data_IF_843225845437
#
_entry.id   IF_843225845437
#
_cell.length_a   1.000
_cell.length_b   1.000
_cell.length_c   1.000
_cell.angle_alpha   90.00
_cell.angle_beta   90.00
_cell.angle_gamma   90.00
#
_symmetry.space_group_name_H-M   'P 1'
#
loop_
_entity.id
_entity.type
_entity.pdbx_description
1 polymer ?
#
# COMPACT_ATOMS: atom_id res chain seq x y z
N UNK A 1 19.57 25.86 -11.43
CA UNK A 1 18.81 24.82 -10.26
C UNK A 1 17.45 24.65 -11.20
N UNK A 2 17.12 22.98 -11.20
CA UNK A 2 15.73 22.09 -11.34
C UNK A 2 14.90 22.52 -10.49
N UNK A 3 13.93 23.01 -11.16
CA UNK A 3 12.82 22.97 -10.47
C UNK A 3 12.35 22.02 -10.20
N UNK A 4 12.41 21.15 -8.79
CA UNK A 4 11.58 19.99 -8.43
C UNK A 4 9.93 20.63 -8.67
N UNK A 5 9.05 20.18 -9.81
CA UNK A 5 8.04 20.37 -9.36
C UNK A 5 6.93 19.16 -9.18
N UNK A 6 6.62 19.21 -8.40
CA UNK A 6 5.82 18.08 -7.60
C UNK A 6 4.63 17.93 -8.51
N UNK A 7 4.50 16.75 -9.28
CA UNK A 7 2.99 16.30 -10.12
C UNK A 7 2.36 15.77 -9.38
N UNK A 8 1.21 16.26 -9.02
CA UNK A 8 0.23 15.87 -8.02
C UNK A 8 -1.04 15.03 -8.48
N UNK A 9 -0.69 15.21 -9.92
CA UNK A 9 -1.66 14.13 -11.08
C UNK A 9 -0.59 12.81 -10.46
N UNK A 10 0.43 12.43 -11.02
CA UNK A 10 1.09 11.74 -10.40
C UNK A 10 1.29 10.99 -9.31
N UNK A 11 1.08 12.01 -7.79
CA UNK A 11 0.75 11.17 -6.87
C UNK A 11 -0.35 10.59 -6.86
N UNK A 12 -1.27 11.16 -6.62
CA UNK A 12 -2.91 10.60 -6.70
C UNK A 12 -2.81 9.43 -7.56
N UNK A 13 -2.64 9.56 -8.64
CA UNK A 13 -2.30 8.21 -9.42
C UNK A 13 -1.94 6.93 -8.94
N UNK A 14 -0.64 6.99 -8.95
CA UNK A 14 0.12 6.33 -7.82
C UNK A 14 -0.72 5.89 -6.30
N UNK A 15 -1.02 6.47 -5.94
CA UNK A 15 -1.91 6.39 -4.35
C UNK A 15 -3.19 5.64 -5.24
N UNK A 16 -3.82 5.54 -6.25
CA UNK A 16 -4.66 4.74 -6.97
C UNK A 16 -4.41 3.66 -7.10
N UNK A 17 -3.07 3.57 -7.94
CA UNK A 17 -2.55 2.03 -8.15
C UNK A 17 -2.00 1.25 -7.38
N UNK A 18 -1.77 1.76 -5.99
CA UNK A 18 -0.94 1.00 -5.04
C UNK A 18 -2.30 0.69 -4.06
N UNK A 19 -3.76 1.52 -4.07
CA UNK A 19 -4.60 0.87 -3.30
C UNK A 19 -5.01 -0.43 -4.14
N UNK A 20 -5.48 -0.34 -5.15
CA UNK A 20 -5.62 -1.00 -6.10
C UNK A 20 -5.61 -2.16 -6.37
N UNK A 21 -3.54 -2.24 -6.05
CA UNK A 21 -2.79 -3.65 -5.87
C UNK A 21 -3.14 -4.23 -3.97
N UNK A 22 -3.00 -3.04 -3.58
CA UNK A 22 -3.35 -4.03 -2.06
C UNK A 22 -4.39 -4.18 -2.51
N UNK A 23 -5.95 -4.12 -2.69
CA UNK A 23 -6.93 -4.95 -2.53
C UNK A 23 -6.71 -5.83 -3.79
N UNK A 24 -6.04 -6.13 -4.93
CA UNK A 24 -6.46 -6.88 -5.72
C UNK A 24 -5.25 -8.58 -4.98
N UNK A 25 -3.97 -7.78 -4.15
CA UNK A 25 -3.39 -8.83 -3.43
C UNK A 25 -4.49 -9.45 -2.04
N UNK A 26 -5.48 -9.34 -1.68
CA UNK A 26 -6.12 -9.41 -0.45
C UNK A 26 -6.74 -10.87 -0.57
N UNK A 27 -7.14 -11.34 -1.84
CA UNK A 27 -7.65 -12.54 -2.66
C UNK A 27 -7.29 -13.66 -2.33
N UNK A 28 -5.69 -13.44 -3.16
CA UNK A 28 -4.70 -14.53 -3.43
C UNK A 28 -3.90 -15.16 -1.56
N UNK A 29 -3.58 -13.61 -1.11
CA UNK A 29 -3.18 -13.79 0.37
C UNK A 29 -4.19 -15.33 1.31
N UNK A 30 -5.52 -14.53 1.28
CA UNK A 30 -6.49 -15.66 1.54
C UNK A 30 -6.47 -17.19 1.29
N UNK A 31 -6.10 -17.15 0.03
CA UNK A 31 -6.13 -18.47 -0.68
C UNK A 31 -5.28 -18.89 -0.52
N UNK A 32 -4.03 -18.04 -0.43
CA UNK A 32 -2.50 -19.12 -0.17
C UNK A 32 -2.66 -19.61 1.36
N UNK A 33 -3.08 -18.65 2.62
CA UNK A 33 -3.17 -19.50 3.71
C UNK A 33 -4.11 -20.07 3.82
N UNK A 34 -5.46 -20.33 3.68
CA UNK A 34 -6.60 -21.48 3.37
C UNK A 34 -5.80 -22.59 2.86
N UNK A 35 -5.33 -22.68 1.62
CA UNK A 35 -5.05 -23.81 0.69
C UNK A 35 -4.03 -24.59 1.48
N UNK A 36 -2.67 -23.70 2.13
CA UNK A 36 -1.66 -24.46 2.77
C UNK A 36 -2.28 -24.86 4.38
N UNK A 37 -3.40 -24.33 5.22
CA UNK A 37 -3.92 -24.89 5.94
C UNK A 37 -5.01 -26.41 5.66
N UNK A 38 -5.52 -26.14 4.89
CA UNK A 38 -6.46 -27.23 3.97
C UNK A 38 -5.41 -28.59 4.01
N UNK A 39 -4.47 -28.47 3.35
CA UNK A 39 -3.54 -29.44 2.88
C UNK A 39 -2.67 -29.67 4.41
N UNK A 40 -2.42 -29.00 5.28
CA UNK A 40 -2.67 -29.58 6.86
C UNK A 40 -3.32 -30.51 7.06
N UNK A 41 -4.31 -29.93 7.19
CA UNK A 41 -5.83 -30.33 7.59
C UNK A 41 -5.63 -32.12 6.78
N UNK A 42 -5.53 -32.55 5.49
CA UNK A 42 -5.34 -33.44 4.85
C UNK A 42 -4.31 -34.34 5.23
N UNK A 43 -3.16 -33.63 6.07
CA UNK A 43 -2.02 -34.86 6.18
C UNK A 43 -1.89 -35.08 7.52
N UNK A 44 -3.16 -34.98 8.27
CA UNK A 44 -3.13 -35.04 10.14
C UNK A 44 -2.69 -37.10 10.37
N UNK A 45 -2.14 -36.61 11.03
CA UNK A 45 -1.42 -38.42 11.05
C UNK A 45 -0.14 -38.42 10.20
N UNK A 46 0.53 -37.07 9.32
CA UNK A 46 1.64 -37.82 8.94
C UNK A 46 2.42 -36.87 9.63
N UNK A 47 3.78 -36.97 9.22
CA UNK A 47 4.62 -36.26 10.06
C UNK A 47 5.11 -34.76 9.23
N UNK A 48 4.20 -34.72 7.94
CA UNK A 48 4.51 -33.67 7.63
C UNK A 48 3.63 -32.37 7.89
N UNK A 49 2.55 -32.80 8.72
CA UNK A 49 1.56 -31.92 8.60
C UNK A 49 1.64 -30.52 9.38
N UNK A 50 2.37 -30.83 10.36
CA UNK A 50 2.57 -29.63 11.62
C UNK A 50 3.39 -28.47 10.95
N UNK A 51 4.62 -29.10 10.32
CA UNK A 51 5.81 -27.82 9.40
C UNK A 51 4.83 -27.53 8.04
N UNK A 52 3.82 -28.09 7.24
CA UNK A 52 2.55 -27.72 6.56
C UNK A 52 1.72 -26.38 7.05
N UNK A 53 1.39 -26.63 8.80
CA UNK A 53 0.97 -25.81 9.48
C UNK A 53 1.60 -24.54 9.60
N UNK A 54 3.07 -24.62 10.54
CA UNK A 54 3.32 -23.64 10.81
C UNK A 54 4.12 -23.02 9.60
N UNK A 55 4.30 -23.21 8.63
CA UNK A 55 4.59 -22.54 7.24
C UNK A 55 3.24 -21.88 7.01
N UNK A 56 1.80 -22.31 6.58
CA UNK A 56 0.65 -21.65 6.60
C UNK A 56 0.32 -20.25 7.61
N UNK A 57 0.63 -20.82 8.63
CA UNK A 57 0.27 -19.68 10.18
C UNK A 57 2.06 -18.74 9.59
N UNK A 58 3.27 -19.30 9.38
CA UNK A 58 4.26 -18.20 9.24
C UNK A 58 3.93 -17.34 7.66
N UNK A 59 3.16 -17.92 7.01
CA UNK A 59 3.32 -16.54 5.74
C UNK A 59 2.41 -16.03 6.18
N UNK A 60 1.11 -16.17 6.78
CA UNK A 60 0.09 -15.53 7.06
C UNK A 60 -0.01 -13.48 7.11
N UNK A 61 0.88 -13.90 8.13
CA UNK A 61 1.47 -12.36 9.50
C UNK A 61 2.57 -11.72 8.42
N UNK A 62 3.20 -12.28 7.61
CA UNK A 62 3.82 -11.10 6.56
C UNK A 62 3.24 -10.97 5.05
N UNK A 63 2.37 -11.64 4.80
CA UNK A 63 1.63 -11.46 3.68
C UNK A 63 0.77 -10.17 3.97
N UNK A 64 0.00 -10.68 5.64
CA UNK A 64 -0.80 -9.59 5.87
C UNK A 64 -0.12 -8.13 5.87
N UNK A 65 0.79 -7.79 6.21
CA UNK A 65 1.66 -6.59 6.11
C UNK A 65 2.34 -6.31 5.37
N UNK A 66 2.59 -7.24 4.32
CA UNK A 66 3.07 -6.82 2.78
C UNK A 66 1.50 -6.09 2.17
N UNK A 67 0.84 -6.67 2.18
CA UNK A 67 -0.90 -5.66 2.06
C UNK A 67 -0.73 -4.35 2.29
N UNK A 68 -0.43 -4.55 3.78
CA UNK A 68 -1.17 -3.48 4.99
C UNK A 68 0.19 -2.02 4.10
N UNK A 69 1.30 -2.16 4.01
CA UNK A 69 2.36 -1.60 3.59
C UNK A 69 1.89 -0.86 2.43
N UNK A 70 1.78 -1.39 1.71
CA UNK A 70 0.70 -1.10 -0.05
C UNK A 70 0.15 -0.40 0.17
N UNK A 71 -1.32 -0.45 0.91
CA UNK A 71 -2.14 0.55 1.42
C UNK A 71 -1.98 1.87 2.06
N UNK A 72 -0.27 1.99 2.98
CA UNK A 72 0.08 2.86 4.25
C UNK A 72 0.42 3.64 2.59
N UNK A 73 1.54 3.63 1.51
CA UNK A 73 1.89 3.88 0.65
C UNK A 73 0.97 4.58 -0.02
N UNK A 74 -0.11 4.10 -0.40
CA UNK A 74 -1.18 5.18 -0.89
C UNK A 74 -1.89 6.30 -0.48
N UNK A 75 -1.98 6.02 0.98
CA UNK A 75 -1.80 7.05 2.21
C UNK A 75 -1.11 7.99 2.11
N UNK A 76 0.09 7.55 2.20
CA UNK A 76 1.05 8.24 1.99
C UNK A 76 1.34 9.44 1.02
N UNK A 77 1.14 8.76 -0.04
CA UNK A 77 1.27 10.05 -1.17
C UNK A 77 -0.49 10.38 -1.62
N UNK A 78 -1.31 10.09 -1.01
CA UNK A 78 -2.41 11.34 -1.23
C UNK A 78 -1.88 12.16 0.22
N UNK A 79 -1.42 12.41 0.83
CA UNK A 79 -1.08 12.89 1.66
C UNK A 79 0.12 14.41 1.20
N UNK A 80 0.62 13.18 0.41
CA UNK A 80 2.01 14.51 0.17
C UNK A 80 1.15 15.31 -0.83
N UNK A 81 0.41 14.86 -1.60
CA UNK A 81 0.06 15.42 -2.95
C UNK A 81 -1.28 16.70 -2.22
N UNK A 82 -1.56 16.65 -1.05
CA UNK A 82 -2.49 17.38 -0.07
C UNK A 82 -1.76 18.39 0.70
N UNK A 83 -0.29 17.93 1.28
CA UNK A 83 0.56 18.82 1.75
C UNK A 83 0.83 20.04 0.93
N UNK A 84 1.63 19.25 -0.31
CA UNK A 84 1.93 20.49 -1.44
C UNK A 84 0.88 21.56 -2.19
N UNK A 85 -0.14 21.17 -1.93
CA UNK A 85 -1.27 21.88 -2.72
C UNK A 85 -1.95 23.33 -1.73
N UNK A 86 -1.88 22.50 -0.26
CA UNK A 86 -1.73 23.68 0.92
C UNK A 86 -0.53 24.50 1.21
N UNK A 87 0.75 23.84 0.52
CA UNK A 87 1.97 25.00 0.74
C UNK A 87 1.75 25.98 -0.50
N UNK A 88 1.11 25.23 -1.81
CA UNK A 88 1.00 26.48 -2.91
C UNK A 88 0.27 26.92 -2.76
N UNK A 89 -1.36 26.86 -2.31
CA UNK A 89 -2.02 27.55 -1.71
C UNK A 89 -1.54 28.70 -0.98
N UNK A 90 -0.74 28.36 0.15
CA UNK A 90 -0.32 29.32 1.59
C UNK A 90 1.12 30.21 0.84
N UNK A 91 2.22 29.82 -0.14
CA UNK A 91 2.54 30.84 -0.95
C UNK A 91 2.00 31.92 -1.54
N UNK A 92 1.16 31.39 -2.67
CA UNK A 92 0.19 32.53 -3.23
C UNK A 92 -0.47 33.26 -1.95
N UNK A 93 -1.16 33.14 -1.09
CA UNK A 93 -1.78 33.96 -0.19
C UNK A 93 -0.76 34.59 0.50
N UNK A 94 0.60 34.89 0.79
CA UNK A 94 1.69 35.20 1.32
C UNK A 94 2.43 36.50 0.36
N UNK A 95 2.57 35.64 -0.95
CA UNK A 95 2.79 36.69 -2.36
C UNK A 95 2.03 36.53 -3.05
N UNK A 96 0.93 37.43 -2.67
CA UNK A 96 -0.34 37.73 -3.61
C UNK A 96 0.69 38.22 -5.06
N UNK A 97 0.35 37.99 -6.16
CA UNK A 97 1.34 38.43 -7.13
C UNK A 97 1.74 40.11 -7.41
N UNK A 98 2.53 40.70 -7.34
CA UNK A 98 3.17 41.80 -7.37
C UNK A 98 3.23 42.33 -8.55
N UNK A 99 1.71 41.98 -9.17
CA UNK A 99 1.54 42.37 -10.48
C UNK A 99 0.17 43.61 -10.31
N UNK A 100 0.35 44.74 -10.12
CA UNK A 100 0.14 45.95 -10.09
C UNK A 100 0.71 46.64 -11.00
N UNK A 101 -0.05 47.16 -12.16
CA UNK A 101 0.51 48.44 -13.12
C UNK A 101 0.96 48.02 -14.21
#
# INVERSE_FOLDING_TARGET
MADIEVNLGELRASAGMERGIGDDLATPISTAVTSASTAAGKLTGWSLSGAVQTLADGWKSPLGTMRQRVIDTASNLDTCAQNHEQNDRAVAQQFPTQGGS
#
